data_IF_533551929288
#
_entry.id   IF_533551929288
#
_cell.length_a   1.000
_cell.length_b   1.000
_cell.length_c   1.000
_cell.angle_alpha   90.00
_cell.angle_beta   90.00
_cell.angle_gamma   90.00
#
_symmetry.space_group_name_H-M   'P 1'
#
loop_
_entity.id
_entity.type
_entity.pdbx_description
1 polymer ?
#
# COMPACT_ATOMS: atom_id res chain seq x y z
N UNK A 1 -7.30 -9.38 -15.98
CA UNK A 1 -7.03 -8.97 -14.93
C UNK A 1 -5.88 -9.68 -14.18
N UNK A 2 -5.05 -9.60 -13.28
CA UNK A 2 -4.37 -10.69 -12.17
C UNK A 2 -4.94 -10.50 -10.74
N UNK A 3 -4.81 -11.49 -10.81
CA UNK A 3 -4.82 -11.89 -9.15
C UNK A 3 -3.90 -12.56 -8.70
N UNK A 4 -3.20 -12.30 -7.15
CA UNK A 4 -2.42 -12.68 -6.65
C UNK A 4 -2.95 -13.51 -5.33
N UNK A 5 -2.39 -14.43 -5.02
CA UNK A 5 -2.70 -15.57 -4.04
C UNK A 5 -1.47 -15.67 -2.82
N UNK A 6 -1.52 -15.34 -1.66
CA UNK A 6 -0.28 -15.65 -1.03
C UNK A 6 -0.74 -16.69 0.12
N UNK A 7 -0.18 -18.00 0.49
CA UNK A 7 -0.24 -19.36 0.81
C UNK A 7 1.31 -19.05 1.89
N UNK A 8 1.21 -19.89 2.54
CA UNK A 8 2.47 -20.03 3.84
C UNK A 8 2.34 -21.94 3.63
N UNK A 9 3.58 -22.27 3.27
CA UNK A 9 3.65 -23.40 3.17
C UNK A 9 5.32 -24.14 3.41
N UNK A 10 4.89 -24.62 4.97
CA UNK A 10 6.02 -24.69 5.77
C UNK A 10 6.22 -23.91 6.02
N UNK A 11 7.63 -24.06 6.14
CA UNK A 11 8.81 -22.43 6.12
C UNK A 11 8.37 -21.78 5.12
N UNK A 12 8.25 -21.97 3.79
CA UNK A 12 8.23 -20.87 2.78
C UNK A 12 7.36 -20.00 2.61
N UNK A 13 7.23 -19.19 1.81
CA UNK A 13 5.99 -18.47 1.30
C UNK A 13 5.86 -19.03 -0.39
N UNK A 14 4.65 -19.25 -0.49
CA UNK A 14 4.00 -19.99 -1.96
C UNK A 14 3.43 -18.63 -2.68
N UNK A 15 3.79 -18.07 -3.40
CA UNK A 15 3.26 -16.56 -4.15
C UNK A 15 2.79 -17.43 -5.51
N UNK A 16 1.29 -17.17 -5.21
CA UNK A 16 0.34 -17.79 -7.29
C UNK A 16 -0.32 -16.41 -7.46
N UNK A 17 0.42 -15.97 -8.67
CA UNK A 17 -0.31 -15.22 -9.97
C UNK A 17 -1.07 -15.99 -10.45
N UNK A 18 -2.51 -15.62 -10.62
CA UNK A 18 -3.09 -16.25 -11.87
C UNK A 18 -3.93 -15.14 -12.72
N UNK A 19 -3.96 -14.91 -14.00
CA UNK A 19 -4.30 -14.29 -15.35
C UNK A 19 -6.31 -14.97 -15.33
N UNK A 20 -6.81 -13.71 -15.23
CA UNK A 20 -8.37 -13.82 -15.82
C UNK A 20 -8.26 -13.58 -16.91
N UNK A 21 -8.95 -14.21 -17.93
CA UNK A 21 -9.17 -14.28 -19.38
C UNK A 21 -10.39 -12.95 -19.98
N UNK A 22 -10.33 -12.56 -20.06
CA UNK A 22 -11.65 -11.32 -20.37
C UNK A 22 -11.90 -12.40 -21.77
N UNK A 23 -13.78 -12.22 -22.19
CA UNK A 23 -13.94 -12.87 -23.03
C UNK A 23 -14.02 -12.34 -24.97
N UNK A 24 -13.06 -11.72 -25.19
CA UNK A 24 -12.89 -11.14 -26.49
C UNK A 24 -11.21 -10.80 -26.81
N UNK A 25 -10.25 -11.61 -26.27
CA UNK A 25 -9.05 -11.55 -26.48
C UNK A 25 -8.81 -13.01 -26.50
N UNK A 26 -7.54 -13.54 -27.89
CA UNK A 26 -7.67 -14.65 -27.98
C UNK A 26 -6.14 -15.86 -27.62
N UNK A 27 -5.80 -14.82 -26.62
CA UNK A 27 -4.52 -14.80 -25.82
C UNK A 27 -3.95 -14.18 -24.60
N UNK A 28 -3.72 -15.07 -23.60
CA UNK A 28 -3.15 -14.39 -22.31
C UNK A 28 -1.68 -13.91 -22.71
N UNK A 29 -1.69 -13.04 -22.36
CA UNK A 29 -0.01 -12.36 -22.54
C UNK A 29 1.17 -12.55 -21.83
N UNK A 30 2.19 -12.43 -21.98
CA UNK A 30 3.22 -12.49 -20.77
C UNK A 30 3.36 -11.37 -20.40
N UNK A 31 3.46 -11.78 -19.07
CA UNK A 31 3.36 -10.56 -18.02
C UNK A 31 4.52 -10.65 -16.55
N UNK A 32 5.06 -9.62 -16.60
CA UNK A 32 6.36 -9.78 -15.35
C UNK A 32 5.48 -9.20 -14.17
N UNK A 33 5.67 -9.59 -12.91
CA UNK A 33 5.03 -9.05 -11.62
C UNK A 33 5.83 -9.16 -10.69
N UNK A 34 6.58 -7.75 -10.48
CA UNK A 34 7.51 -7.66 -9.27
C UNK A 34 6.86 -7.83 -7.51
N UNK A 35 7.56 -8.45 -6.97
CA UNK A 35 6.95 -8.45 -5.50
C UNK A 35 8.17 -8.25 -4.61
N UNK A 36 7.86 -7.59 -3.47
CA UNK A 36 8.94 -7.41 -2.19
C UNK A 36 8.71 -7.98 -0.56
N UNK A 37 9.38 -8.74 -0.67
CA UNK A 37 9.28 -9.68 0.82
C UNK A 37 9.41 -8.50 1.78
N UNK A 38 9.10 -8.62 3.02
CA UNK A 38 9.31 -7.29 3.86
C UNK A 38 9.33 -8.03 4.64
N UNK A 39 10.23 -8.24 5.58
CA UNK A 39 10.07 -8.71 7.32
C UNK A 39 9.58 -7.58 8.34
N UNK A 40 9.48 -8.21 9.88
CA UNK A 40 9.17 -7.48 10.98
C UNK A 40 9.63 -5.65 11.01
N UNK A 41 10.97 -5.96 10.74
CA UNK A 41 11.70 -4.36 10.32
C UNK A 41 11.43 -3.35 9.29
N UNK A 42 10.80 -4.03 8.07
CA UNK A 42 10.27 -3.36 6.67
C UNK A 42 11.72 -3.39 6.21
N UNK A 43 12.47 -4.29 6.64
CA UNK A 43 13.90 -4.68 5.48
C UNK A 43 13.22 -5.86 4.26
N UNK A 44 13.35 -5.44 3.15
CA UNK A 44 13.11 -6.03 2.05
C UNK A 44 13.73 -6.71 1.18
N UNK A 45 13.41 -8.17 0.36
CA UNK A 45 13.72 -8.36 -0.41
C UNK A 45 13.01 -8.64 -1.91
N UNK A 46 13.69 -8.52 -3.03
CA UNK A 46 12.72 -8.23 -4.13
C UNK A 46 12.92 -9.60 -5.27
N UNK A 47 11.82 -9.81 -5.44
CA UNK A 47 11.40 -11.07 -6.47
C UNK A 47 10.27 -10.95 -7.92
N UNK A 48 10.40 -11.94 -8.70
CA UNK A 48 9.97 -11.74 -9.76
C UNK A 48 9.42 -13.30 -9.80
N UNK A 49 7.91 -12.50 -10.72
CA UNK A 49 7.21 -13.80 -11.09
C UNK A 49 6.74 -13.70 -12.43
N UNK A 50 7.22 -14.36 -13.79
CA UNK A 50 7.07 -14.36 -15.22
C UNK A 50 5.58 -15.20 -15.28
N UNK A 51 4.25 -14.75 -16.00
CA UNK A 51 3.40 -15.49 -16.83
C UNK A 51 3.63 -15.33 -18.29
N UNK A 52 4.23 -16.31 -18.27
CA UNK A 52 4.43 -17.01 -19.84
C UNK A 52 3.19 -16.92 -20.96
N UNK A 53 3.20 -16.10 -22.36
CA UNK A 53 2.12 -16.26 -22.94
C UNK A 53 1.43 -17.39 -22.88
N UNK A 54 -0.40 -17.11 -22.76
CA UNK A 54 -1.17 -18.07 -22.55
C UNK A 54 -1.35 -19.15 -20.98
N UNK A 55 -0.38 -18.47 -20.35
CA UNK A 55 -0.23 -18.99 -18.90
C UNK A 55 -1.22 -18.21 -17.96
N UNK A 56 -2.49 -19.34 -17.59
CA UNK A 56 -3.32 -18.76 -16.69
C UNK A 56 -2.79 -18.83 -15.12
N UNK A 57 -1.63 -19.03 -14.78
CA UNK A 57 -1.08 -18.85 -13.50
C UNK A 57 0.24 -19.10 -13.21
N UNK A 58 0.95 -18.79 -12.66
CA UNK A 58 2.25 -19.17 -12.31
C UNK A 58 2.76 -19.34 -10.60
N UNK A 59 3.54 -19.99 -10.04
CA UNK A 59 3.66 -19.75 -8.51
C UNK A 59 5.17 -19.69 -8.34
N UNK A 60 5.89 -18.75 -7.40
CA UNK A 60 6.92 -19.22 -6.93
C UNK A 60 6.89 -19.73 -5.31
N UNK A 61 8.06 -20.30 -5.19
CA UNK A 61 7.97 -20.94 -3.56
C UNK A 61 8.96 -19.95 -3.50
N UNK A 62 9.31 -19.31 -2.32
CA UNK A 62 10.47 -18.33 -1.64
C UNK A 62 10.41 -19.12 -0.24
N UNK A 63 11.81 -19.02 -0.12
CA UNK A 63 11.96 -19.56 1.40
C UNK A 63 12.25 -18.35 2.26
N UNK A 64 11.40 -18.25 3.69
CA UNK A 64 11.31 -17.87 4.26
C UNK A 64 12.76 -17.25 5.21
N UNK A 65 13.53 -16.63 4.67
CA UNK A 65 14.61 -16.78 5.44
C UNK A 65 15.10 -15.44 6.21
N UNK A 66 13.74 -14.67 6.72
CA UNK A 66 13.77 -13.54 7.82
C UNK A 66 12.62 -13.95 8.07
N UNK A 67 12.48 -14.12 9.20
CA UNK A 67 11.28 -14.09 10.58
C UNK A 67 9.97 -14.69 10.46
N UNK A 68 9.47 -15.22 11.96
CA UNK A 68 8.47 -15.71 12.46
C UNK A 68 7.01 -14.85 11.12
N UNK A 69 7.19 -13.58 10.42
CA UNK A 69 6.36 -12.83 9.73
C UNK A 69 6.75 -12.29 8.77
N UNK A 70 6.18 -12.96 7.41
CA UNK A 70 6.81 -12.09 6.01
C UNK A 70 5.53 -11.31 5.86
N UNK A 71 5.78 -10.21 4.99
CA UNK A 71 4.89 -9.18 4.30
C UNK A 71 4.99 -9.31 2.99
N UNK A 72 4.37 -9.53 1.90
CA UNK A 72 4.05 -9.05 0.71
C UNK A 72 3.48 -8.20 0.08
N UNK A 73 4.32 -7.57 -0.20
CA UNK A 73 3.44 -6.72 -1.12
C UNK A 73 4.32 -6.79 -2.73
N UNK A 74 3.01 -6.80 -3.26
CA UNK A 74 2.81 -7.03 -4.77
C UNK A 74 2.66 -5.97 -5.81
N UNK A 75 3.24 -6.59 -6.77
CA UNK A 75 3.64 -5.65 -7.95
C UNK A 75 4.43 -4.05 -7.53
N UNK A 76 5.56 -4.64 -6.94
CA UNK A 76 6.61 -3.43 -6.54
C UNK A 76 7.35 -2.84 -8.10
N UNK A 77 7.20 -1.31 -7.85
CA UNK A 77 7.47 -0.64 -9.06
C UNK A 77 6.19 -0.54 -10.01
N UNK A 78 5.05 -0.99 -9.61
CA UNK A 78 3.70 -0.74 -10.50
C UNK A 78 4.23 -0.78 -12.09
N UNK A 79 4.50 -2.00 -12.32
CA UNK A 79 5.02 -2.28 -13.78
C UNK A 79 3.73 -2.94 -14.32
N UNK A 80 2.96 -3.90 -13.42
CA UNK A 80 1.67 -4.81 -13.49
C UNK A 80 0.29 -3.86 -13.62
N UNK A 81 -0.94 -4.10 -14.51
CA UNK A 81 -1.77 -3.60 -14.13
C UNK A 81 -2.92 -4.32 -13.13
N UNK A 82 -2.97 -4.11 -12.02
CA UNK A 82 -3.41 -4.96 -11.26
C UNK A 82 -4.18 -4.18 -9.97
N UNK A 83 -4.97 -5.44 -9.51
CA UNK A 83 -6.03 -4.44 -8.39
C UNK A 83 -5.12 -5.20 -6.92
N UNK A 84 -4.60 -4.70 -6.00
CA UNK A 84 -4.22 -5.47 -4.98
C UNK A 84 -4.72 -5.52 -3.79
N UNK A 85 -5.39 -6.63 -3.00
CA UNK A 85 -6.37 -6.11 -1.93
C UNK A 85 -5.44 -6.45 -0.57
N UNK A 86 -5.01 -5.84 0.27
CA UNK A 86 -4.62 -5.45 1.59
C UNK A 86 -4.80 -6.64 2.14
N UNK A 87 -4.46 -7.47 3.39
CA UNK A 87 -5.24 -8.34 4.28
C UNK A 87 -5.43 -7.14 5.53
N UNK A 88 -6.72 -7.46 6.07
CA UNK A 88 -7.16 -6.51 7.47
C UNK A 88 -5.98 -6.72 8.47
N UNK A 89 -5.31 -7.85 8.69
CA UNK A 89 -4.53 -7.94 9.68
C UNK A 89 -2.84 -7.20 9.56
N UNK A 90 -2.82 -6.74 8.54
CA UNK A 90 -1.90 -6.52 8.45
C UNK A 90 -2.09 -4.87 7.95
N UNK A 91 -2.85 -4.01 7.70
CA UNK A 91 -3.26 -2.83 7.79
C UNK A 91 -3.23 -2.84 9.46
N UNK A 92 -3.89 -3.28 10.71
CA UNK A 92 -3.90 -3.30 11.70
C UNK A 92 -2.66 -3.33 12.46
N UNK A 93 -1.73 -4.34 11.69
CA UNK A 93 -0.51 -4.53 12.57
C UNK A 93 0.07 -3.59 12.12
N UNK A 94 0.21 -2.97 10.59
CA UNK A 94 1.46 -2.26 10.27
C UNK A 94 0.92 -0.71 10.13
N UNK A 95 -0.15 -0.67 9.17
CA UNK A 95 -0.43 0.69 8.38
C UNK A 95 -1.04 1.11 10.28
N UNK A 96 -1.63 0.90 10.68
CA UNK A 96 -2.15 1.29 11.98
C UNK A 96 -1.09 2.68 13.05
N UNK A 97 0.02 1.38 12.77
CA UNK A 97 1.23 1.86 13.58
C UNK A 97 1.96 3.23 13.30
N UNK A 98 1.28 3.66 11.71
CA UNK A 98 2.26 4.86 11.32
C UNK A 98 3.78 3.87 10.28
N UNK A 99 3.57 2.46 9.86
CA UNK A 99 4.89 1.81 9.25
C UNK A 99 4.52 2.05 7.43
N UNK A 100 3.62 2.94 7.03
CA UNK A 100 3.57 2.92 5.43
C UNK A 100 4.76 3.97 4.82
N UNK A 101 5.24 4.49 6.11
CA UNK A 101 6.34 5.36 5.83
C UNK A 101 7.76 4.70 5.52
N UNK A 102 7.51 3.46 6.00
CA UNK A 102 8.93 2.41 5.95
C UNK A 102 8.64 1.55 4.88
N UNK A 103 8.29 1.59 3.84
CA UNK A 103 8.17 0.82 2.98
C UNK A 103 9.26 1.95 1.78
N UNK A 104 10.03 0.94 1.18
CA UNK A 104 11.08 1.39 0.59
C UNK A 104 10.71 1.95 -0.85
N UNK A 105 10.99 3.28 -1.18
CA UNK A 105 10.37 4.10 -2.74
C UNK A 105 9.16 4.35 -2.42
N UNK A 106 9.38 6.09 -3.10
CA UNK A 106 7.71 6.45 -3.25
C UNK A 106 6.77 5.72 -4.21
N UNK A 107 7.35 4.81 -5.35
CA UNK A 107 6.15 4.21 -6.48
C UNK A 107 5.78 2.81 -5.65
N UNK A 108 6.58 2.68 -4.40
CA UNK A 108 6.03 1.07 -3.50
C UNK A 108 4.86 1.75 -2.96
N UNK A 109 5.00 3.02 -1.66
CA UNK A 109 4.08 4.09 -1.54
C UNK A 109 2.59 4.06 -1.85
N UNK A 110 3.24 4.67 -3.35
CA UNK A 110 1.91 5.04 -3.84
C UNK A 110 1.27 3.69 -4.36
N UNK A 111 1.79 2.90 -4.83
CA UNK A 111 0.83 1.44 -4.91
C UNK A 111 0.05 0.77 -3.97
N UNK A 112 0.70 1.12 -2.87
CA UNK A 112 -0.07 0.69 -1.29
C UNK A 112 -1.30 1.78 -0.93
N UNK A 113 -1.17 2.90 -1.49
CA UNK A 113 -1.80 3.79 -1.11
C UNK A 113 -3.04 3.73 -1.69
N UNK A 114 -2.95 3.47 -3.60
CA UNK A 114 -3.84 3.42 -4.11
C UNK A 114 -5.11 2.31 -4.08
N UNK A 115 -4.20 0.71 -3.73
CA UNK A 115 -4.94 -0.22 -3.02
C UNK A 115 -5.82 0.35 -2.02
N UNK A 116 -5.08 1.21 -1.27
CA UNK A 116 -5.93 1.51 0.62
C UNK A 116 -7.22 2.60 -0.23
N UNK A 117 -6.84 3.41 -1.26
CA UNK A 117 -7.99 4.15 -1.71
C UNK A 117 -9.33 3.27 -2.45
N UNK A 118 -8.82 1.84 -3.28
CA UNK A 118 -9.41 1.53 -4.42
C UNK A 118 -11.01 0.56 -2.98
N UNK A 119 -9.84 0.06 -2.04
CA UNK A 119 -10.75 -0.44 -1.12
C UNK A 119 -11.25 0.11 -0.35
N UNK A 120 -11.61 1.14 -0.30
CA UNK A 120 -12.15 2.06 0.43
C UNK A 120 -13.11 2.24 0.15
N UNK A 121 -13.22 2.63 -1.39
CA UNK A 121 -13.98 2.95 -2.46
C UNK A 121 -15.09 1.97 -2.75
N UNK A 122 -14.21 0.60 -2.60
CA UNK A 122 -14.98 -0.69 -2.95
C UNK A 122 -15.61 -0.95 -1.94
N UNK A 123 -15.90 -0.48 -0.35
CA UNK A 123 -16.54 -0.76 0.71
C UNK A 123 -15.86 -2.23 1.06
N UNK A 124 -14.56 -2.41 0.95
CA UNK A 124 -13.84 -3.41 1.52
C UNK A 124 -13.13 -2.65 2.72
N UNK A 125 -12.60 -1.72 2.25
CA UNK A 125 -12.35 -1.03 3.88
C UNK A 125 -13.23 0.26 4.40
N UNK A 126 -13.79 0.60 5.63
CA UNK A 126 -14.39 1.31 6.01
C UNK A 126 -13.78 2.95 5.51
N UNK A 127 -14.09 3.73 5.27
CA UNK A 127 -13.69 5.31 4.82
C UNK A 127 -13.03 5.58 6.56
N UNK A 128 -14.18 5.97 7.08
CA UNK A 128 -13.49 5.91 8.55
C UNK A 128 -12.06 5.80 8.82
N UNK A 129 -11.93 4.34 8.99
CA UNK A 129 -10.76 3.65 8.87
C UNK A 129 -9.61 3.64 8.08
N UNK A 130 -9.95 4.03 6.36
CA UNK A 130 -8.88 4.31 5.65
C UNK A 130 -8.48 6.20 6.21
N UNK A 131 -9.38 6.74 6.86
CA UNK A 131 -9.12 8.43 7.40
C UNK A 131 -7.79 7.81 8.74
N UNK A 132 -8.15 7.02 9.38
CA UNK A 132 -7.36 6.79 10.71
C UNK A 132 -5.85 5.95 9.88
N UNK A 133 -5.64 5.45 9.15
CA UNK A 133 -4.42 4.95 8.29
C UNK A 133 -4.02 6.28 7.84
N UNK A 134 -4.94 7.22 6.82
CA UNK A 134 -3.79 8.51 6.96
C UNK A 134 -3.13 9.36 7.64
N UNK A 135 -4.30 9.43 8.83
CA UNK A 135 -3.82 10.43 10.02
C UNK A 135 -2.67 9.44 10.97
N UNK A 136 -2.38 8.11 10.63
CA UNK A 136 -1.13 7.37 11.57
C UNK A 136 -0.19 7.89 10.46
N UNK A 137 -0.35 8.15 8.99
CA UNK A 137 1.00 8.18 8.27
C UNK A 137 1.64 9.29 7.43
N UNK A 138 0.52 9.89 7.15
CA UNK A 138 0.68 11.11 6.20
C UNK A 138 1.76 12.19 6.78
N UNK A 139 1.92 12.45 7.88
CA UNK A 139 3.25 13.14 8.92
C UNK A 139 4.49 12.57 8.52
N UNK A 140 4.79 11.63 8.29
CA UNK A 140 6.22 10.75 7.74
C UNK A 140 6.02 11.00 6.78
N UNK A 141 5.59 11.13 5.66
CA UNK A 141 5.89 10.76 4.09
C UNK A 141 6.29 11.87 4.02
N UNK A 142 7.90 11.67 2.96
CA UNK A 142 8.63 12.60 2.76
C UNK A 142 8.52 12.90 1.12
N UNK A 143 7.71 12.04 0.22
CA UNK A 143 7.33 12.44 -0.85
C UNK A 143 6.33 13.24 -1.29
N UNK A 144 7.06 14.57 -1.92
CA UNK A 144 6.09 15.84 -1.80
C UNK A 144 4.58 15.31 -2.95
N UNK A 145 5.35 14.63 -4.11
CA UNK A 145 4.08 14.36 -4.66
C UNK A 145 3.07 13.43 -4.07
N UNK A 146 3.35 12.34 -3.59
CA UNK A 146 2.41 11.39 -2.87
C UNK A 146 1.56 12.64 -1.80
N UNK A 147 2.43 13.26 -1.15
CA UNK A 147 1.44 14.24 -0.02
C UNK A 147 0.34 14.76 -0.70
N UNK A 148 0.78 15.83 -1.42
CA UNK A 148 -0.03 16.23 -2.40
C UNK A 148 -1.40 15.58 -2.98
N UNK A 149 -1.23 14.52 -3.73
CA UNK A 149 -2.02 13.58 -3.70
C UNK A 149 -2.75 13.09 -3.02
N UNK A 150 -2.17 12.61 -1.96
CA UNK A 150 -2.69 12.09 -0.64
C UNK A 150 -3.94 13.02 0.18
N UNK A 151 -3.23 14.60 0.06
CA UNK A 151 -4.16 15.46 0.52
C UNK A 151 -5.41 15.78 -0.46
N UNK A 152 -5.32 15.44 -2.00
CA UNK A 152 -6.23 16.02 -2.51
C UNK A 152 -7.22 14.68 -2.22
N UNK A 153 -6.87 13.24 -2.54
CA UNK A 153 -7.65 12.42 -2.30
C UNK A 153 -8.55 13.03 -0.76
N UNK A 154 -7.82 12.79 0.59
CA UNK A 154 -8.15 13.07 2.05
C UNK A 154 -9.88 14.06 1.66
N UNK A 155 -9.61 15.26 0.78
CA UNK A 155 -10.53 16.35 0.30
C UNK A 155 -11.47 15.63 -0.01
N UNK A 156 -11.44 14.48 -0.93
CA UNK A 156 -12.60 13.93 -2.28
C UNK A 156 -13.16 12.57 -0.80
N UNK A 157 -12.48 12.06 -0.05
CA UNK A 157 -12.82 11.25 1.29
C UNK A 157 -13.87 12.07 1.81
N UNK A 158 -13.60 13.36 1.97
CA UNK A 158 -14.36 14.08 3.27
C UNK A 158 -15.81 14.47 2.60
N UNK A 159 -15.82 14.55 1.27
CA UNK A 159 -16.61 15.92 0.87
C UNK A 159 -17.79 14.36 0.30
N UNK A 160 -17.30 13.41 0.28
CA UNK A 160 -17.99 11.91 -0.59
C UNK A 160 -18.49 10.87 0.02
N UNK A 161 -17.50 10.56 1.27
CA UNK A 161 -17.44 9.13 2.18
C UNK A 161 -17.76 9.12 3.34
N UNK A 162 -17.52 10.38 4.48
CA UNK A 162 -17.49 10.79 5.51
C UNK A 162 -19.11 11.21 5.22
N UNK A 163 -19.41 10.54 6.42
CA UNK A 163 -20.48 11.66 7.01
C UNK A 163 -20.59 12.57 7.51
N UNK A 164 -21.11 14.15 7.14
CA UNK A 164 -21.45 15.58 7.49
C UNK A 164 -20.95 15.74 9.12
N UNK A 165 -21.71 15.14 9.70
CA UNK A 165 -21.72 14.95 11.16
C UNK A 165 -20.49 14.57 11.44
N UNK A 166 -19.40 13.95 10.90
CA UNK A 166 -18.29 13.84 11.30
C UNK A 166 -17.04 14.62 11.04
N UNK A 167 -17.84 15.37 9.72
CA UNK A 167 -16.29 16.24 8.84
C UNK A 167 -15.67 17.12 9.88
N UNK A 168 -16.11 17.67 10.66
CA UNK A 168 -15.43 18.93 11.58
C UNK A 168 -13.97 18.02 12.60
N UNK A 169 -14.73 16.91 13.08
CA UNK A 169 -13.31 16.21 13.76
C UNK A 169 -12.60 15.33 12.86
N UNK A 170 -13.19 15.27 11.54
CA UNK A 170 -11.67 14.31 10.66
C UNK A 170 -11.44 15.42 10.50
N UNK A 171 -11.36 16.85 9.46
CA UNK A 171 -11.26 18.19 9.57
C UNK A 171 -10.24 18.67 10.50
N UNK A 172 -10.53 18.59 12.06
CA UNK A 172 -9.73 18.84 12.83
C UNK A 172 -8.52 18.29 12.76
N UNK A 173 -8.49 16.58 12.69
CA UNK A 173 -7.30 15.99 13.39
C UNK A 173 -6.56 16.73 11.89
N UNK A 174 -6.62 16.33 10.69
CA UNK A 174 -5.79 16.15 9.87
C UNK A 174 -5.11 17.90 9.87
N UNK A 175 -5.76 18.94 10.69
CA UNK A 175 -5.31 20.34 10.48
C UNK A 175 -4.25 19.82 11.60
N UNK A 176 -4.44 19.44 12.57
CA UNK A 176 -3.61 19.29 13.66
C UNK A 176 -2.18 18.82 13.17
N UNK A 177 -2.43 17.41 12.91
CA UNK A 177 -1.43 16.46 12.37
C UNK A 177 -0.22 17.39 11.30
N UNK A 178 -1.26 17.86 10.55
CA UNK A 178 -0.43 18.78 9.39
C UNK A 178 0.30 20.02 9.92
N UNK A 179 -0.55 20.59 11.12
CA UNK A 179 0.45 21.60 11.70
C UNK A 179 1.55 21.21 12.34
N UNK A 180 1.22 20.18 13.70
CA UNK A 180 2.48 19.45 14.33
C UNK A 180 3.81 19.22 13.46
N UNK A 181 3.25 18.74 12.01
CA UNK A 181 4.52 18.72 11.12
C UNK A 181 5.30 19.79 10.73
N UNK A 182 4.30 20.77 10.02
CA UNK A 182 4.84 22.32 9.65
C UNK A 182 5.62 22.68 11.23
N UNK A 183 5.29 22.50 12.43
CA UNK A 183 6.11 23.65 13.13
C UNK A 183 7.75 22.31 13.76
N UNK A 184 7.65 21.79 13.45
CA UNK A 184 8.38 20.33 13.27
C UNK A 184 9.18 20.70 12.48
N UNK A 185 9.18 21.07 11.20
CA UNK A 185 10.50 21.41 10.38
C UNK A 185 10.53 22.59 10.32
N UNK A 186 10.13 24.03 11.14
CA UNK A 186 10.16 24.74 11.15
C UNK A 186 11.67 25.09 12.18
N UNK A 187 11.17 24.29 13.58
CA UNK A 187 12.34 24.39 14.58
C UNK A 187 13.75 23.34 13.94
N UNK A 188 13.52 22.49 12.91
CA UNK A 188 15.04 22.04 13.04
C UNK A 188 15.61 22.81 12.12
N UNK A 189 15.09 23.90 11.21
CA UNK A 189 15.68 24.96 10.36
C UNK A 189 15.89 26.19 11.40
N UNK A 190 15.91 26.14 12.41
CA UNK A 190 16.38 26.90 13.46
C UNK A 190 17.65 26.23 13.88
N UNK A 191 17.91 25.04 13.97
CA UNK A 191 18.75 24.83 14.73
C UNK A 191 20.12 24.91 14.04
N UNK A 192 19.77 24.99 12.57
CA UNK A 192 21.11 24.64 11.65
C UNK A 192 22.06 26.20 11.34
N UNK A 193 21.34 27.04 12.26
CA UNK A 193 21.80 28.65 12.17
C UNK A 193 22.78 29.14 12.97
N UNK A 194 23.47 27.60 13.87
CA UNK A 194 24.35 28.11 15.37
C UNK A 194 25.68 27.81 14.80
#
# INVERSE_FOLDING_TARGET
MLLADVEQVNDDVKITIRQKQFTSSDSLNKQKVDFHLYDNDMNFESHSIVLEKGATSQSVVVPKRRAENTYVLLNSDDHAYTHIHINEDFIEKKFLKGDLSKIHGSVNRIVVWRSLIQMAKSTILSPIKFMEIVFSNIAQEDDLILLETMLAVVKIFISSYIPEKDHTDVCTKMFKILYDRYLQIDSSKTDLRG
#
